data_IF_007280751475
#
_entry.id   IF_007280751475
#
_cell.length_a   1.000
_cell.length_b   1.000
_cell.length_c   1.000
_cell.angle_alpha   90.00
_cell.angle_beta   90.00
_cell.angle_gamma   90.00
#
_symmetry.space_group_name_H-M   'P 1'
#
loop_
_entity.id
_entity.type
_entity.pdbx_description
1 polymer ?
#
# COMPACT_ATOMS: atom_id res chain seq x y z
N UNK A 1 -8.92 -28.19 21.32
CA UNK A 1 -8.88 -27.88 22.51
C UNK A 1 -8.99 -26.07 22.63
N UNK A 2 -10.12 -25.39 22.30
CA UNK A 2 -10.18 -23.83 22.11
C UNK A 2 -10.85 -23.47 23.36
N UNK A 3 -9.66 -22.77 23.87
CA UNK A 3 -9.65 -21.83 25.40
C UNK A 3 -11.09 -20.86 25.46
N UNK A 4 -11.10 -20.31 26.34
CA UNK A 4 -11.72 -18.86 26.29
C UNK A 4 -11.59 -17.96 25.12
N UNK A 5 -12.35 -17.42 24.23
CA UNK A 5 -12.24 -16.54 22.79
C UNK A 5 -12.54 -15.29 23.86
N UNK A 6 -11.46 -14.44 23.12
CA UNK A 6 -11.65 -12.99 23.58
C UNK A 6 -12.51 -11.98 22.65
N UNK A 7 -13.81 -12.00 22.45
CA UNK A 7 -14.20 -11.23 21.85
C UNK A 7 -13.92 -9.93 21.92
N UNK A 8 -14.48 -9.43 23.32
CA UNK A 8 -13.97 -7.79 23.61
C UNK A 8 -12.61 -7.27 23.51
N UNK A 9 -11.33 -7.90 23.53
CA UNK A 9 -10.55 -7.92 23.36
C UNK A 9 -10.13 -7.61 21.84
N UNK A 10 -10.65 -8.56 21.42
CA UNK A 10 -10.65 -8.10 19.72
C UNK A 10 -11.20 -6.81 19.02
N UNK A 11 -12.52 -6.09 19.71
CA UNK A 11 -13.41 -5.29 19.56
C UNK A 11 -12.42 -3.66 20.05
N UNK A 12 -11.81 -4.02 20.80
CA UNK A 12 -10.82 -2.97 21.60
C UNK A 12 -10.14 -2.36 21.11
N UNK A 13 -9.22 -3.34 20.06
CA UNK A 13 -7.87 -2.94 19.50
C UNK A 13 -8.00 -2.17 18.32
N UNK A 14 -9.70 -2.73 17.81
CA UNK A 14 -10.04 -1.70 16.71
C UNK A 14 -11.16 -0.07 17.23
N UNK A 15 -11.36 -0.28 18.58
CA UNK A 15 -11.78 0.99 18.83
C UNK A 15 -10.47 1.74 19.37
N UNK A 16 -9.33 1.10 19.78
CA UNK A 16 -7.93 2.03 19.72
C UNK A 16 -7.80 2.59 18.49
N UNK A 17 -7.59 1.55 17.66
CA UNK A 17 -6.93 2.52 15.92
C UNK A 17 -7.68 3.16 15.17
N UNK A 18 -9.33 3.10 15.32
CA UNK A 18 -10.21 3.72 14.40
C UNK A 18 -11.35 4.64 15.15
N UNK A 19 -11.35 4.61 16.87
CA UNK A 19 -12.11 5.51 17.96
C UNK A 19 -13.36 4.35 17.45
N UNK A 20 -13.87 3.39 16.84
CA UNK A 20 -15.05 2.94 16.83
C UNK A 20 -14.61 0.96 16.66
N UNK A 21 -15.72 0.26 16.16
CA UNK A 21 -15.46 -1.00 15.67
C UNK A 21 -16.13 -0.74 13.96
N UNK A 22 -15.56 -1.43 13.04
CA UNK A 22 -15.78 -1.22 11.50
C UNK A 22 -17.18 -2.01 11.99
N UNK A 23 -18.27 -2.21 10.90
CA UNK A 23 -19.04 -2.72 10.94
C UNK A 23 -18.87 -4.37 10.21
N UNK A 24 -18.05 -4.01 9.37
CA UNK A 24 -17.44 -5.76 8.59
C UNK A 24 -16.47 -6.69 10.10
N UNK A 25 -16.38 -6.21 10.84
CA UNK A 25 -15.14 -6.77 11.68
C UNK A 25 -16.49 -7.47 12.73
N UNK A 26 -17.70 -6.76 13.45
CA UNK A 26 -18.96 -7.28 13.94
C UNK A 26 -19.59 -8.09 13.18
N UNK A 27 -19.42 -8.58 11.85
CA UNK A 27 -20.02 -9.01 11.05
C UNK A 27 -19.30 -10.47 10.81
N UNK A 28 -18.15 -9.71 10.62
CA UNK A 28 -16.97 -11.49 11.17
C UNK A 28 -16.30 -12.37 12.06
N UNK A 29 -16.68 -11.95 13.21
CA UNK A 29 -16.66 -12.35 14.72
C UNK A 29 -18.34 -12.62 14.69
N UNK A 30 -19.67 -12.31 14.67
CA UNK A 30 -20.99 -12.74 14.49
C UNK A 30 -20.42 -14.29 14.02
N UNK A 31 -20.11 -14.10 12.32
CA UNK A 31 -20.21 -15.08 11.47
C UNK A 31 -19.19 -16.43 12.24
N UNK A 32 -18.07 -15.41 12.80
CA UNK A 32 -16.97 -16.80 13.66
C UNK A 32 -17.37 -17.69 14.93
N UNK A 33 -18.20 -16.97 15.20
CA UNK A 33 -19.30 -17.39 16.76
C UNK A 33 -20.20 -18.18 15.93
N UNK A 34 -20.90 -18.09 15.04
CA UNK A 34 -22.30 -19.15 15.17
C UNK A 34 -21.43 -20.28 14.17
N UNK A 35 -20.18 -20.28 13.56
CA UNK A 35 -20.11 -21.33 13.01
C UNK A 35 -19.08 -22.42 13.80
N UNK A 36 -18.45 -21.68 14.89
CA UNK A 36 -17.77 -22.57 15.59
C UNK A 36 -16.04 -22.02 15.03
N UNK A 37 -15.48 -20.54 14.56
CA UNK A 37 -14.32 -20.42 13.82
C UNK A 37 -13.67 -19.46 14.39
N UNK A 38 -13.93 -18.85 15.52
CA UNK A 38 -13.60 -17.74 16.73
C UNK A 38 -11.69 -17.79 17.02
N UNK A 39 -11.50 -19.40 16.44
CA UNK A 39 -10.11 -19.30 16.82
C UNK A 39 -9.25 -19.22 16.02
N UNK A 40 -9.75 -18.38 14.67
CA UNK A 40 -9.43 -17.46 13.27
C UNK A 40 -9.10 -16.51 13.76
N UNK A 41 -10.58 -16.10 14.20
CA UNK A 41 -10.43 -14.62 14.73
C UNK A 41 -9.10 -14.29 15.66
N UNK A 42 -8.84 -15.16 16.71
CA UNK A 42 -7.74 -14.93 17.92
C UNK A 42 -6.86 -14.79 17.10
N UNK A 43 -6.42 -15.93 15.65
CA UNK A 43 -5.13 -15.85 15.61
C UNK A 43 -5.07 -14.77 14.28
N UNK A 44 -5.79 -14.55 13.44
CA UNK A 44 -6.16 -13.12 12.87
C UNK A 44 -5.38 -12.14 13.72
N UNK A 45 -6.29 -11.72 14.83
CA UNK A 45 -5.86 -10.28 16.12
C UNK A 45 -4.83 -10.55 16.67
N UNK A 46 -4.29 -11.75 16.87
CA UNK A 46 -2.54 -11.76 17.05
C UNK A 46 -1.79 -11.28 16.37
N UNK A 47 -1.98 -11.96 14.85
CA UNK A 47 -1.30 -11.73 13.91
C UNK A 47 -1.36 -9.99 13.09
N UNK A 48 -2.26 -9.37 13.65
CA UNK A 48 -2.66 -8.28 13.41
C UNK A 48 -2.02 -7.22 14.39
N UNK A 49 -2.07 -7.62 15.31
CA UNK A 49 -0.98 -6.98 16.39
C UNK A 49 0.64 -6.65 16.16
N UNK A 50 0.82 -8.12 15.94
CA UNK A 50 2.19 -8.32 15.73
C UNK A 50 2.86 -7.45 14.19
N UNK A 51 1.69 -7.79 12.84
CA UNK A 51 2.19 -6.96 12.54
C UNK A 51 2.02 -5.49 12.03
N UNK A 52 0.95 -5.00 12.68
CA UNK A 52 1.29 -3.58 12.62
C UNK A 52 0.85 -2.54 13.74
N UNK A 53 1.18 -3.42 15.26
CA UNK A 53 1.06 -2.64 16.26
C UNK A 53 2.38 -2.49 16.73
N UNK A 54 2.74 -3.74 16.99
CA UNK A 54 4.48 -4.14 17.17
C UNK A 54 5.10 -3.86 15.80
N UNK A 55 4.91 -2.85 15.08
CA UNK A 55 5.14 -2.23 14.14
C UNK A 55 6.17 -1.54 14.12
N UNK A 56 7.85 -1.34 14.12
CA UNK A 56 8.43 -0.01 13.86
C UNK A 56 8.23 1.20 12.87
N UNK A 57 7.23 1.26 12.21
CA UNK A 57 7.08 2.19 11.79
C UNK A 57 5.72 3.01 12.66
N UNK A 58 4.91 2.52 13.27
CA UNK A 58 4.03 2.87 14.36
C UNK A 58 2.87 3.27 13.20
N UNK A 59 2.00 3.55 14.71
CA UNK A 59 0.21 3.49 13.83
C UNK A 59 0.21 4.92 12.64
N UNK A 60 0.82 6.01 12.84
CA UNK A 60 0.61 7.31 11.60
C UNK A 60 1.11 6.25 10.63
N UNK A 61 2.47 6.42 10.64
CA UNK A 61 2.94 5.41 9.52
C UNK A 61 2.42 4.53 8.07
N UNK A 62 1.61 3.65 9.70
CA UNK A 62 0.96 2.35 8.78
C UNK A 62 0.17 2.57 7.97
N UNK A 63 -0.88 3.63 9.08
CA UNK A 63 -2.00 4.13 8.45
C UNK A 63 -1.94 4.76 7.19
N UNK A 64 -0.78 5.92 7.10
CA UNK A 64 -0.58 6.07 5.81
C UNK A 64 -0.27 5.15 4.37
N UNK A 65 0.41 4.13 4.83
CA UNK A 65 1.39 2.97 3.68
C UNK A 65 -0.18 2.37 3.44
N UNK A 66 -1.02 2.04 4.12
CA UNK A 66 -2.14 1.35 3.44
C UNK A 66 -3.38 2.56 2.87
N UNK A 67 -3.46 3.86 2.99
CA UNK A 67 -4.08 4.54 2.31
C UNK A 67 -3.49 4.60 1.14
N UNK A 68 -2.31 4.31 0.95
CA UNK A 68 -1.61 5.03 -0.20
C UNK A 68 -1.82 2.98 -1.30
N UNK A 69 -1.35 2.26 -0.51
CA UNK A 69 -1.64 0.90 -1.01
C UNK A 69 -3.31 0.33 -2.10
N UNK A 70 -4.19 1.32 -0.95
CA UNK A 70 -5.22 1.09 -1.13
C UNK A 70 -5.71 2.23 -2.31
N UNK A 71 -5.47 3.42 -2.35
CA UNK A 71 -5.49 4.06 -3.47
C UNK A 71 -5.34 3.21 -4.82
N UNK A 72 -3.71 2.66 -4.88
CA UNK A 72 -3.53 2.15 -6.48
C UNK A 72 -4.14 0.81 -6.39
N UNK A 73 -4.71 0.35 -5.44
CA UNK A 73 -6.01 -0.78 -5.24
C UNK A 73 -7.24 -0.36 -6.00
N UNK A 74 -7.52 0.97 -6.15
CA UNK A 74 -8.71 1.53 -6.51
C UNK A 74 -9.86 1.16 -5.47
N UNK A 75 -9.10 1.12 -3.98
CA UNK A 75 -10.54 0.03 -2.67
C UNK A 75 -10.63 1.05 -1.95
N UNK A 76 -11.73 2.61 -2.54
CA UNK A 76 -12.06 3.60 -2.43
C UNK A 76 -12.36 3.27 -0.68
N UNK A 77 -13.22 2.56 -0.62
CA UNK A 77 -13.97 2.97 0.99
C UNK A 77 -13.04 2.42 2.39
N UNK A 78 -12.32 1.79 1.86
CA UNK A 78 -10.99 1.11 2.88
C UNK A 78 -9.87 2.44 2.87
N UNK A 79 -9.43 2.83 1.94
CA UNK A 79 -8.84 4.07 2.08
C UNK A 79 -9.39 5.13 2.86
N UNK A 80 -10.77 5.30 2.53
CA UNK A 80 -11.35 6.33 3.25
C UNK A 80 -11.40 6.28 4.72
N UNK A 81 -11.55 5.07 5.31
CA UNK A 81 -11.46 4.28 6.42
C UNK A 81 -9.76 4.71 7.66
N UNK A 82 -8.85 4.56 6.37
CA UNK A 82 -7.14 4.42 6.82
C UNK A 82 -7.06 5.81 6.74
N UNK A 83 -7.37 6.64 5.88
CA UNK A 83 -6.87 8.10 6.37
C UNK A 83 -7.62 9.20 7.51
N UNK A 84 -8.94 8.35 7.61
CA UNK A 84 -9.11 8.86 8.91
C UNK A 84 -8.45 8.32 10.10
N UNK A 85 -7.82 7.03 9.96
CA UNK A 85 -6.85 6.51 11.20
C UNK A 85 -6.05 7.38 11.15
N UNK A 86 -5.33 8.11 10.18
CA UNK A 86 -3.66 8.49 9.87
C UNK A 86 -4.50 9.76 10.74
N UNK A 87 -5.36 10.39 10.68
CA UNK A 87 -5.73 11.58 10.89
C UNK A 87 -5.61 11.50 12.54
N UNK A 88 -6.95 10.26 12.74
CA UNK A 88 -6.37 10.04 14.54
C UNK A 88 -5.05 9.66 14.88
N UNK A 89 -4.45 9.15 14.49
CA UNK A 89 -2.50 8.71 15.07
C UNK A 89 -2.17 9.99 14.76
N UNK A 90 -2.65 11.45 14.74
CA UNK A 90 -1.93 12.66 14.76
C UNK A 90 -1.20 12.96 12.98
N UNK A 91 -1.85 12.20 11.72
CA UNK A 91 -1.42 12.98 10.26
C UNK A 91 -2.26 14.34 10.16
N UNK A 92 -1.68 15.00 9.42
CA UNK A 92 -2.45 15.79 8.97
C UNK A 92 -2.95 16.02 7.63
N UNK A 93 -3.34 16.41 6.62
CA UNK A 93 -4.08 16.65 5.61
C UNK A 93 -2.63 16.41 4.47
N UNK A 94 -1.78 17.50 4.86
CA UNK A 94 -0.73 17.30 3.68
C UNK A 94 0.16 16.04 3.70
N UNK A 95 0.12 14.98 4.95
CA UNK A 95 0.59 13.73 4.82
C UNK A 95 -0.46 12.93 3.87
N UNK A 96 -1.54 13.15 4.04
CA UNK A 96 -2.69 12.39 3.11
C UNK A 96 -2.28 12.99 1.19
N UNK A 97 -2.00 13.55 0.99
CA UNK A 97 -1.86 14.60 0.28
C UNK A 97 -0.19 13.92 -0.79
N UNK A 98 0.52 14.33 0.22
CA UNK A 98 1.97 13.56 -0.12
C UNK A 98 1.59 12.05 -0.52
N UNK A 99 0.76 11.40 0.25
CA UNK A 99 0.44 9.69 0.36
C UNK A 99 -0.14 10.02 -1.41
N UNK A 100 -0.94 10.56 -1.65
CA UNK A 100 -2.00 10.16 -3.26
C UNK A 100 -0.46 10.53 -4.02
N UNK A 101 0.11 11.60 -4.29
CA UNK A 101 1.11 12.11 -5.18
C UNK A 101 1.92 10.94 -5.35
N UNK A 102 2.12 10.43 -3.80
CA UNK A 102 3.55 8.96 -3.87
C UNK A 102 2.51 7.63 -4.91
N UNK A 103 1.31 7.81 -4.64
CA UNK A 103 0.77 6.41 -4.88
C UNK A 103 0.79 6.91 -6.65
N UNK A 104 0.33 7.86 -7.33
CA UNK A 104 0.44 8.22 -9.00
C UNK A 104 1.75 7.54 -9.40
N UNK A 105 2.79 8.06 -8.53
CA UNK A 105 4.13 7.11 -8.93
C UNK A 105 4.56 5.82 -8.87
N UNK A 106 4.06 5.19 -7.67
CA UNK A 106 4.60 3.75 -7.11
C UNK A 106 3.74 3.01 -7.80
N UNK A 107 1.99 3.20 -8.06
CA UNK A 107 1.04 3.13 -9.30
C UNK A 107 1.38 2.61 -10.75
N UNK A 108 1.60 3.83 -11.02
CA UNK A 108 1.85 4.77 -12.30
C UNK A 108 2.90 4.18 -12.63
N UNK A 109 4.69 4.51 -12.17
CA UNK A 109 5.12 4.31 -13.24
C UNK A 109 5.61 2.59 -13.07
N UNK A 110 5.41 1.83 -12.87
CA UNK A 110 5.74 0.41 -12.46
C UNK A 110 4.58 -0.41 -13.84
N UNK A 111 3.24 0.26 -13.79
CA UNK A 111 2.63 -0.06 -14.64
C UNK A 111 3.20 0.39 -16.18
N UNK A 112 3.73 1.54 -16.47
CA UNK A 112 4.35 2.00 -17.71
C UNK A 112 5.38 1.54 -18.14
N UNK A 113 6.35 1.02 -17.12
CA UNK A 113 7.66 0.35 -17.51
C UNK A 113 7.41 -0.56 -17.77
N UNK A 114 6.21 -1.55 -17.32
CA UNK A 114 6.22 -3.16 -17.73
C UNK A 114 5.22 -2.85 -18.68
N UNK A 115 4.75 -1.87 -19.90
CA UNK A 115 4.21 -1.69 -20.41
C UNK A 115 4.86 -1.52 -21.51
N UNK A 116 6.29 -0.41 -21.19
CA UNK A 116 7.71 -0.44 -22.00
C UNK A 116 8.42 -1.61 -22.64
N UNK A 117 8.39 -2.27 -21.50
CA UNK A 117 9.03 -3.79 -21.94
C UNK A 117 8.37 -4.60 -22.88
N UNK A 118 6.79 -4.68 -22.33
CA UNK A 118 5.83 -5.66 -23.62
C UNK A 118 6.69 -5.30 -24.35
N UNK A 119 6.07 -3.60 -25.27
CA UNK A 119 6.44 -3.17 -26.49
C UNK A 119 7.65 -3.63 -26.68
N UNK A 120 8.87 -3.13 -26.24
CA UNK A 120 9.92 -3.53 -26.93
C UNK A 120 10.18 -4.90 -27.45
N UNK A 121 9.46 -5.86 -26.65
CA UNK A 121 8.99 -7.36 -26.70
C UNK A 121 9.06 -7.39 -28.72
N UNK A 122 7.79 -6.56 -28.56
CA UNK A 122 7.26 -6.61 -29.81
C UNK A 122 7.57 -5.94 -31.21
N UNK A 123 8.30 -5.12 -30.65
CA UNK A 123 9.62 -4.67 -31.71
C UNK A 123 10.11 -5.36 -32.52
N UNK A 124 10.34 -5.39 -33.87
CA UNK A 124 11.35 -6.00 -35.01
C UNK A 124 12.51 -6.07 -33.81
N UNK A 125 13.46 -6.99 -34.20
CA UNK A 125 14.87 -6.68 -34.30
C UNK A 125 15.65 -5.91 -35.41
N UNK A 126 15.68 -4.76 -35.00
CA UNK A 126 16.30 -3.95 -36.42
C UNK A 126 17.73 -4.25 -36.22
N UNK A 127 18.01 -4.60 -37.56
CA UNK A 127 19.79 -5.12 -38.21
C UNK A 127 20.25 -3.91 -38.51
N UNK A 128 19.57 -2.85 -38.21
CA UNK A 128 20.68 -1.69 -38.76
C UNK A 128 21.44 -0.33 -37.66
N UNK A 129 21.23 -1.02 -36.50
CA UNK A 129 21.93 0.12 -35.84
C UNK A 129 23.27 0.19 -35.52
N UNK A 130 23.81 -0.85 -36.25
CA UNK A 130 25.38 -0.76 -36.98
C UNK A 130 26.16 0.03 -37.78
N UNK A 131 25.50 1.26 -38.32
CA UNK A 131 25.82 1.28 -39.73
C UNK A 131 25.87 2.95 -38.93
N UNK A 132 26.46 4.14 -38.69
CA UNK A 132 26.72 5.36 -38.81
C UNK A 132 28.31 5.71 -37.95
N UNK A 133 28.94 6.13 -39.74
CA UNK A 133 30.06 6.53 -39.13
C UNK A 133 29.95 7.95 -38.65
N UNK A 134 30.63 7.67 -37.46
CA UNK A 134 31.33 9.20 -36.58
C UNK A 134 31.50 10.00 -37.39
N UNK A 135 30.80 11.39 -37.58
CA UNK A 135 31.42 12.68 -38.25
C UNK A 135 33.00 13.26 -37.86
N UNK A 136 33.56 13.22 -38.72
CA UNK A 136 34.59 14.01 -38.25
C UNK A 136 34.42 14.99 -38.52
N UNK A 137 34.67 16.24 -37.48
CA UNK A 137 34.02 17.38 -37.57
C UNK A 137 35.21 18.32 -36.81
N UNK A 138 35.82 18.29 -37.38
CA UNK A 138 37.56 19.59 -37.05
C UNK A 138 37.42 20.58 -35.56
N UNK A 139 38.15 20.33 -34.76
CA UNK A 139 38.97 21.09 -33.78
C UNK A 139 39.26 22.59 -34.52
N UNK A 140 38.70 23.24 -34.41
CA UNK A 140 38.85 24.73 -34.83
C UNK A 140 40.06 24.99 -33.43
N UNK A 141 41.34 25.36 -33.96
CA UNK A 141 42.02 25.91 -32.72
C UNK A 141 42.08 27.63 -33.00
N UNK A 142 41.92 28.38 -31.72
CA UNK A 142 42.03 29.94 -31.43
C UNK A 142 42.12 30.04 -30.62
N UNK A 143 43.52 30.63 -30.01
CA UNK A 143 43.60 31.24 -28.76
C UNK A 143 43.37 32.47 -29.20
N UNK A 144 43.33 33.17 -28.39
CA UNK A 144 43.75 34.96 -27.77
C UNK A 144 43.55 35.21 -26.29
#
# INVERSE_FOLDING_TARGET
MTGPHDLDGIRDRYRVTYGSVPPGIEDRLRVASALGRLATEDAFAALRHLVLDDNPLGNRVQQLVHVGQLLVLGRADAARLHARGAIHAGAGLSDLVGVAETALITGGAPAYALGIAIVAELLPADESLADSPAGSGRRGDRRA
#
